data_IF_140504045508
#
_entry.id   IF_140504045508
#
_cell.length_a   1.000
_cell.length_b   1.000
_cell.length_c   1.000
_cell.angle_alpha   90.00
_cell.angle_beta   90.00
_cell.angle_gamma   90.00
#
_symmetry.space_group_name_H-M   'P 1'
#
loop_
_entity.id
_entity.type
_entity.pdbx_description
1 polymer ?
#
# COMPACT_ATOMS: atom_id res chain seq x y z
N UNK A 1 38.75 -47.76 69.71
CA UNK A 1 37.52 -46.31 69.59
C UNK A 1 36.78 -47.38 68.66
N UNK A 2 35.69 -48.07 68.17
CA UNK A 2 34.82 -47.91 67.37
C UNK A 2 35.16 -48.00 65.53
N UNK A 3 35.13 -48.85 64.86
CA UNK A 3 34.32 -49.44 64.34
C UNK A 3 33.41 -48.47 63.42
N UNK A 4 33.23 -49.15 61.76
CA UNK A 4 33.60 -49.76 60.94
C UNK A 4 32.68 -49.07 59.61
N UNK A 5 33.53 -49.18 58.48
CA UNK A 5 33.33 -50.56 57.51
C UNK A 5 31.93 -50.29 56.81
N UNK A 6 31.74 -49.99 55.44
CA UNK A 6 31.92 -51.23 54.31
C UNK A 6 31.70 -50.44 53.59
N UNK A 7 32.35 -50.49 51.96
CA UNK A 7 32.74 -51.14 50.70
C UNK A 7 31.58 -51.65 49.80
N UNK A 8 31.73 -51.00 48.74
CA UNK A 8 32.37 -51.92 47.65
C UNK A 8 31.82 -50.86 46.22
N UNK A 9 32.93 -50.91 45.08
CA UNK A 9 33.81 -51.56 44.25
C UNK A 9 33.08 -51.58 43.03
N UNK A 10 34.30 -51.86 42.15
CA UNK A 10 33.63 -51.85 40.46
C UNK A 10 33.45 -50.77 40.17
N UNK A 11 34.41 -50.33 39.25
CA UNK A 11 35.10 -50.57 37.85
C UNK A 11 34.34 -50.75 37.13
N UNK A 12 34.09 -49.33 35.87
CA UNK A 12 34.29 -50.09 34.54
C UNK A 12 34.28 -48.95 33.42
N UNK A 13 35.40 -49.14 32.54
CA UNK A 13 35.58 -48.55 31.53
C UNK A 13 34.78 -47.76 30.46
N UNK A 14 35.17 -46.34 29.88
CA UNK A 14 35.46 -46.01 28.59
C UNK A 14 33.83 -45.29 28.21
N UNK A 15 33.91 -43.68 27.98
CA UNK A 15 33.71 -43.89 26.01
C UNK A 15 33.96 -42.13 25.60
N UNK A 16 35.21 -41.96 25.46
CA UNK A 16 35.28 -40.15 24.63
C UNK A 16 34.07 -40.59 23.57
N UNK A 17 33.50 -39.19 23.05
CA UNK A 17 33.15 -38.69 22.17
C UNK A 17 32.79 -36.89 22.32
N UNK A 18 33.80 -36.35 21.07
CA UNK A 18 33.59 -35.23 20.65
C UNK A 18 32.42 -34.59 20.57
N UNK A 19 31.82 -33.54 19.97
CA UNK A 19 31.12 -32.46 19.13
C UNK A 19 30.71 -30.97 19.29
N UNK A 20 31.31 -30.25 19.44
CA UNK A 20 31.78 -29.65 17.89
C UNK A 20 30.49 -28.18 18.03
N UNK A 21 31.19 -27.41 18.16
CA UNK A 21 30.87 -25.78 17.71
C UNK A 21 29.65 -26.12 16.41
N UNK A 22 28.26 -25.14 16.46
CA UNK A 22 27.24 -24.49 15.19
C UNK A 22 27.22 -23.21 15.89
N UNK A 23 27.39 -22.43 14.85
CA UNK A 23 27.36 -21.32 14.52
C UNK A 23 25.96 -20.95 14.17
N UNK A 24 25.17 -19.95 15.26
CA UNK A 24 23.67 -19.65 14.75
C UNK A 24 24.02 -18.64 13.58
N UNK A 25 23.00 -19.33 12.30
CA UNK A 25 23.20 -18.59 11.41
C UNK A 25 22.19 -16.85 12.12
N UNK A 26 22.54 -15.80 11.96
CA UNK A 26 22.11 -14.36 11.61
C UNK A 26 21.58 -14.70 10.28
N UNK A 27 20.14 -14.97 9.99
CA UNK A 27 19.43 -14.92 8.98
C UNK A 27 18.02 -14.20 9.35
N UNK A 28 17.68 -13.08 9.71
CA UNK A 28 16.30 -12.23 9.43
C UNK A 28 16.24 -12.32 8.04
N UNK A 29 15.75 -12.97 7.69
CA UNK A 29 14.76 -13.32 6.45
C UNK A 29 13.47 -12.58 6.60
N UNK A 30 13.67 -11.46 6.68
CA UNK A 30 12.56 -10.73 6.87
C UNK A 30 11.76 -11.00 5.17
N UNK A 31 10.80 -11.22 5.40
CA UNK A 31 9.64 -11.65 4.57
C UNK A 31 8.73 -11.18 4.46
N UNK A 32 9.81 -9.90 3.53
CA UNK A 32 8.68 -9.06 3.09
C UNK A 32 7.28 -9.37 2.70
N UNK A 33 6.43 -9.12 3.31
CA UNK A 33 5.20 -9.55 2.76
C UNK A 33 4.89 -9.14 0.97
N UNK A 34 4.47 -10.15 0.43
CA UNK A 34 4.02 -9.91 -1.19
C UNK A 34 3.19 -8.68 -1.25
N UNK A 35 3.50 -6.82 -1.40
CA UNK A 35 3.02 -5.88 -1.85
C UNK A 35 1.52 -6.36 -2.02
N UNK A 36 0.77 -5.80 -1.29
CA UNK A 36 -0.88 -5.96 -1.39
C UNK A 36 -0.98 -6.03 -3.12
N UNK A 37 -1.91 -6.89 -3.29
CA UNK A 37 -2.20 -6.87 -4.29
C UNK A 37 -3.03 -5.73 -5.68
N UNK A 38 -3.43 -4.99 -4.48
CA UNK A 38 -4.00 -3.87 -4.81
C UNK A 38 -3.31 -2.63 -4.10
N UNK A 39 -2.30 -1.65 -4.23
CA UNK A 39 -1.94 -0.65 -2.76
C UNK A 39 -3.20 0.37 -2.76
N UNK A 40 -4.22 0.24 -3.48
CA UNK A 40 -4.94 1.05 -3.14
C UNK A 40 -6.08 0.69 -2.08
N UNK A 41 -6.02 -0.60 -1.74
CA UNK A 41 -6.96 -1.31 -0.88
C UNK A 41 -7.63 -0.98 0.72
N UNK A 42 -9.12 -0.51 0.91
CA UNK A 42 -9.50 0.39 1.50
C UNK A 42 -10.14 1.29 1.52
N UNK A 43 -10.32 1.75 2.58
CA UNK A 43 -11.92 3.02 2.55
C UNK A 43 -10.63 4.03 2.55
N UNK A 44 -10.77 5.09 1.64
CA UNK A 44 -10.49 6.41 1.92
C UNK A 44 -11.53 7.58 2.09
N UNK A 45 -11.04 8.70 2.92
CA UNK A 45 -11.96 10.03 3.07
C UNK A 45 -11.31 10.55 2.24
N UNK A 46 -12.76 11.59 2.04
CA UNK A 46 -12.21 13.18 1.66
C UNK A 46 -12.12 14.12 3.15
N UNK A 47 -11.98 15.27 2.85
CA UNK A 47 -12.47 15.94 3.54
C UNK A 47 -13.80 16.22 3.88
N UNK A 48 -14.77 16.29 2.98
CA UNK A 48 -16.11 16.41 3.34
C UNK A 48 -16.74 15.16 3.69
N UNK A 49 -16.13 14.06 4.17
CA UNK A 49 -16.50 12.82 4.74
C UNK A 49 -17.13 11.47 3.56
N UNK A 50 -17.07 11.95 2.18
CA UNK A 50 -17.12 11.31 1.34
C UNK A 50 -16.34 10.18 1.56
N UNK A 51 -16.29 8.90 1.21
CA UNK A 51 -15.91 7.67 0.96
C UNK A 51 -15.10 7.04 -0.50
N UNK A 52 -14.44 6.52 -0.73
CA UNK A 52 -13.86 5.90 -2.23
C UNK A 52 -12.95 4.65 -1.43
N UNK A 53 -13.38 3.81 -2.02
CA UNK A 53 -12.98 2.09 -1.50
C UNK A 53 -12.62 1.70 -3.40
N UNK A 54 -11.48 1.44 -3.57
CA UNK A 54 -10.73 0.95 -4.56
C UNK A 54 -11.18 -1.05 -4.54
N UNK A 55 -11.81 -1.65 -5.57
CA UNK A 55 -11.71 -2.58 -6.04
C UNK A 55 -10.89 -2.89 -7.15
N UNK A 56 -10.55 -4.45 -7.41
CA UNK A 56 -9.76 -4.66 -8.75
C UNK A 56 -10.42 -4.48 -9.68
N UNK A 57 -11.38 -4.30 -10.12
CA UNK A 57 -11.95 -3.27 -11.48
C UNK A 57 -12.76 -2.25 -11.26
N UNK A 58 -13.03 -1.58 -10.02
CA UNK A 58 -14.10 -0.34 -10.20
C UNK A 58 -13.39 0.31 -8.93
N UNK A 59 -14.06 1.57 -8.79
CA UNK A 59 -13.71 2.59 -7.66
C UNK A 59 -14.99 2.61 -7.45
N UNK A 60 -15.97 2.85 -5.66
CA UNK A 60 -16.84 2.64 -4.96
C UNK A 60 -16.91 4.33 -4.35
N UNK A 61 -18.14 4.54 -4.70
CA UNK A 61 -18.26 5.69 -4.11
C UNK A 61 -19.20 6.24 -3.26
N UNK A 62 -18.83 7.04 -1.90
CA UNK A 62 -20.01 6.93 -1.40
C UNK A 62 -20.26 7.90 0.03
N UNK A 63 -21.23 8.13 1.09
CA UNK A 63 -20.80 8.69 2.50
C UNK A 63 -20.13 7.41 3.47
N UNK A 64 -19.87 8.11 4.48
CA UNK A 64 -19.51 7.31 5.57
C UNK A 64 -20.69 7.25 5.58
N UNK A 65 -21.38 5.53 6.47
CA UNK A 65 -22.00 4.83 7.12
C UNK A 65 -23.53 4.51 6.09
N UNK A 66 -23.41 4.84 4.61
CA UNK A 66 -24.46 4.89 3.43
C UNK A 66 -23.95 3.49 2.32
N UNK A 67 -24.50 2.96 1.96
CA UNK A 67 -24.20 1.91 0.89
C UNK A 67 -23.28 2.60 -0.26
N UNK A 68 -22.18 2.07 -0.63
CA UNK A 68 -21.26 2.65 -1.46
C UNK A 68 -21.92 2.83 -3.28
N UNK A 69 -21.71 3.42 -3.83
CA UNK A 69 -22.25 2.99 -5.59
C UNK A 69 -20.91 3.16 -6.29
N UNK A 70 -21.28 1.29 -6.96
CA UNK A 70 -19.88 1.75 -8.09
C UNK A 70 -19.57 2.01 -9.00
N UNK A 71 -18.39 2.93 -9.48
CA UNK A 71 -18.47 3.47 -10.86
C UNK A 71 -18.34 2.54 -11.72
N UNK A 72 -19.31 2.45 -12.79
CA UNK A 72 -19.55 1.45 -13.85
C UNK A 72 -20.02 2.38 -15.22
N UNK A 73 -19.96 1.78 -16.54
CA UNK A 73 -20.46 2.03 -17.60
C UNK A 73 -21.85 2.74 -17.33
N UNK A 74 -22.64 2.24 -16.47
CA UNK A 74 -24.20 2.82 -16.36
C UNK A 74 -24.35 4.16 -15.33
N UNK A 75 -23.36 4.12 -14.57
CA UNK A 75 -22.88 5.66 -14.21
C UNK A 75 -21.98 6.70 -14.64
N UNK A 76 -21.59 5.89 -15.76
CA UNK A 76 -20.39 7.04 -16.32
C UNK A 76 -20.66 7.00 -18.19
N UNK A 77 -22.34 7.30 -18.32
CA UNK A 77 -22.64 7.28 -19.82
C UNK A 77 -22.57 6.31 -20.70
N UNK A 78 -22.12 5.06 -20.50
CA UNK A 78 -21.67 4.22 -20.71
C UNK A 78 -19.57 4.04 -21.71
N UNK A 79 -19.27 4.96 -21.37
CA UNK A 79 -18.02 5.37 -21.08
C UNK A 79 -17.06 5.50 -19.46
N UNK A 80 -16.98 3.74 -19.49
CA UNK A 80 -15.89 3.74 -17.90
C UNK A 80 -14.97 2.94 -18.57
N UNK A 81 -13.46 3.93 -18.03
CA UNK A 81 -12.51 2.53 -17.90
C UNK A 81 -11.79 3.07 -16.96
N UNK A 82 -11.45 1.86 -15.92
CA UNK A 82 -11.08 1.25 -14.79
C UNK A 82 -8.83 0.89 -14.99
N UNK A 83 -8.21 1.19 -14.57
CA UNK A 83 -6.85 0.45 -14.50
C UNK A 83 -6.54 1.47 -13.68
N UNK A 84 -5.36 0.15 -13.03
CA UNK A 84 -3.67 -0.05 -12.33
C UNK A 84 -2.48 0.64 -12.93
N UNK A 85 -1.82 1.00 -12.40
CA UNK A 85 -0.67 1.27 -12.80
C UNK A 85 0.48 2.04 -12.07
N UNK A 86 1.72 2.28 -12.99
CA UNK A 86 2.57 3.44 -12.13
C UNK A 86 2.68 4.35 -13.08
N UNK A 87 2.93 5.67 -12.94
CA UNK A 87 3.48 7.04 -13.30
C UNK A 87 4.59 7.35 -13.20
N UNK A 88 5.75 7.89 -13.74
CA UNK A 88 6.52 8.84 -13.17
C UNK A 88 6.00 10.22 -13.02
N UNK A 89 6.38 11.16 -12.38
CA UNK A 89 6.31 12.38 -11.69
C UNK A 89 5.76 13.37 -12.49
N UNK A 90 6.53 13.41 -13.92
CA UNK A 90 6.63 14.45 -14.99
C UNK A 90 5.16 14.24 -15.49
N UNK A 91 4.65 12.62 -15.87
CA UNK A 91 3.74 12.31 -16.11
C UNK A 91 2.37 13.12 -15.04
N UNK A 92 2.41 12.71 -14.02
CA UNK A 92 1.54 13.50 -13.35
C UNK A 92 1.30 15.05 -13.34
N UNK A 93 2.67 15.56 -13.04
CA UNK A 93 2.74 16.75 -13.13
C UNK A 93 2.31 17.44 -14.31
N UNK A 94 2.10 16.95 -15.78
CA UNK A 94 1.60 17.14 -17.00
C UNK A 94 -0.17 16.75 -16.72
N UNK A 95 -0.35 16.31 -16.15
CA UNK A 95 -1.96 16.70 -15.58
C UNK A 95 -2.50 17.75 -15.63
N UNK A 96 -1.92 19.02 -14.99
CA UNK A 96 -2.19 20.23 -14.64
C UNK A 96 -2.08 21.13 -15.47
N UNK A 97 -1.83 21.30 -16.98
CA UNK A 97 -0.97 22.43 -17.59
C UNK A 97 -2.10 23.35 -18.34
N UNK A 98 -1.67 24.32 -17.87
CA UNK A 98 -1.99 25.72 -17.72
C UNK A 98 -2.65 25.94 -16.34
N UNK A 99 -2.50 25.46 -15.19
CA UNK A 99 -2.97 26.09 -13.86
C UNK A 99 -1.35 25.37 -12.79
N UNK A 100 -0.58 26.82 -12.61
CA UNK A 100 0.35 26.97 -12.25
C UNK A 100 0.56 27.16 -11.05
N UNK A 101 -0.37 27.40 -10.55
CA UNK A 101 -0.30 27.07 -9.10
C UNK A 101 -0.76 25.84 -8.41
N UNK A 102 -1.60 24.90 -8.95
CA UNK A 102 -2.42 24.04 -8.60
C UNK A 102 -0.76 23.00 -9.13
N UNK A 103 -0.16 23.11 -10.10
CA UNK A 103 1.17 22.34 -10.83
C UNK A 103 1.91 22.52 -9.79
N UNK A 104 2.41 23.51 -9.03
CA UNK A 104 3.03 23.76 -7.77
C UNK A 104 2.32 23.05 -6.17
N UNK A 105 1.72 23.03 -6.35
CA UNK A 105 0.77 22.41 -5.11
C UNK A 105 1.32 20.65 -5.74
N UNK A 106 0.65 20.34 -6.55
CA UNK A 106 1.28 19.12 -6.97
C UNK A 106 2.65 18.40 -6.79
N UNK A 107 3.69 19.66 -7.41
CA UNK A 107 5.10 19.56 -7.44
C UNK A 107 5.60 19.20 -6.02
N UNK A 108 4.78 19.49 -5.22
CA UNK A 108 5.47 19.41 -3.34
C UNK A 108 5.20 18.58 -2.45
N UNK A 109 3.73 17.62 -3.26
CA UNK A 109 2.83 16.87 -2.92
C UNK A 109 4.02 15.84 -3.70
N UNK A 110 4.53 15.35 -4.48
CA UNK A 110 5.13 14.29 -5.20
C UNK A 110 6.10 14.23 -5.21
N UNK A 111 7.06 13.94 -4.14
CA UNK A 111 8.26 14.09 -4.16
C UNK A 111 9.62 12.81 -4.57
N UNK A 112 8.73 12.10 -5.10
CA UNK A 112 9.80 10.32 -5.45
C UNK A 112 9.22 10.46 -6.92
N UNK A 113 10.38 9.99 -7.74
CA UNK A 113 10.20 9.83 -9.55
C UNK A 113 9.05 9.17 -9.72
N UNK A 114 8.16 8.20 -9.02
CA UNK A 114 7.06 7.58 -9.63
C UNK A 114 6.21 7.16 -8.32
N UNK A 115 5.31 6.91 -9.11
CA UNK A 115 3.87 6.63 -8.34
C UNK A 115 2.90 5.58 -8.51
N UNK A 116 2.78 4.41 -7.59
CA UNK A 116 1.34 3.73 -7.84
C UNK A 116 0.10 4.33 -8.11
N UNK A 117 -1.10 4.13 -9.08
CA UNK A 117 -1.53 5.28 -9.67
C UNK A 117 -2.74 4.43 -10.08
N UNK A 118 -4.32 4.82 -9.36
CA UNK A 118 -5.67 3.92 -10.16
C UNK A 118 -5.91 5.10 -10.78
N UNK A 119 -6.56 5.19 -12.74
CA UNK A 119 -6.68 5.84 -13.62
C UNK A 119 -8.49 5.52 -13.25
N UNK A 120 -9.27 6.86 -13.51
CA UNK A 120 -10.58 6.38 -13.75
C UNK A 120 -10.88 7.33 -14.72
N UNK A 121 -11.79 6.61 -16.08
CA UNK A 121 -12.12 7.77 -17.02
C UNK A 121 -13.80 7.36 -16.46
N UNK A 122 -14.95 8.57 -16.60
CA UNK A 122 -15.85 8.24 -16.58
C UNK A 122 -16.39 9.70 -17.45
N UNK A 123 -17.25 9.19 -18.90
CA UNK A 123 -17.78 9.75 -19.60
C UNK A 123 -16.65 10.77 -20.19
N UNK A 124 -16.59 12.12 -20.25
CA UNK A 124 -15.09 12.98 -20.96
C UNK A 124 -14.32 13.39 -19.80
N UNK A 125 -14.74 12.91 -18.40
CA UNK A 125 -13.95 12.87 -17.22
C UNK A 125 -12.99 12.03 -16.64
N UNK A 126 -11.43 12.53 -16.28
CA UNK A 126 -10.53 11.58 -16.07
C UNK A 126 -10.09 11.95 -14.64
N UNK A 127 -9.90 10.96 -13.75
CA UNK A 127 -9.68 11.08 -12.33
C UNK A 127 -7.73 10.03 -12.13
N UNK A 128 -7.35 10.79 -11.99
CA UNK A 128 -6.12 10.03 -11.33
C UNK A 128 -5.80 10.11 -9.62
N UNK A 129 -5.78 8.93 -9.10
CA UNK A 129 -5.28 8.84 -7.81
C UNK A 129 -4.21 7.88 -7.84
N UNK A 130 -3.23 9.56 -7.07
CA UNK A 130 -1.93 9.05 -6.82
C UNK A 130 -1.59 8.48 -5.08
N UNK A 131 -1.33 7.32 -5.07
CA UNK A 131 -0.72 6.81 -3.99
C UNK A 131 0.82 7.60 -3.57
N UNK A 132 0.54 8.78 -2.19
CA UNK A 132 1.94 9.63 -2.15
C UNK A 132 2.29 8.82 -0.87
N UNK A 133 1.67 7.93 -0.09
CA UNK A 133 1.95 7.44 1.29
C UNK A 133 1.19 6.28 2.05
N UNK A 134 1.08 5.52 2.51
CA UNK A 134 0.28 4.32 2.61
C UNK A 134 -1.18 5.05 3.55
N UNK A 135 -1.02 6.55 3.64
CA UNK A 135 -2.46 7.19 4.73
C UNK A 135 -2.58 7.96 3.73
N UNK A 136 -2.23 8.31 2.86
CA UNK A 136 -2.90 9.85 1.63
C UNK A 136 -2.75 9.28 0.14
N UNK A 137 -3.49 9.39 -0.24
CA UNK A 137 -4.11 9.85 -2.08
C UNK A 137 -3.96 11.03 -2.08
N UNK A 138 -3.71 11.63 -3.05
CA UNK A 138 -3.78 12.78 -3.75
C UNK A 138 -4.52 12.46 -5.48
N UNK A 139 -5.41 13.44 -5.60
CA UNK A 139 -6.85 12.66 -6.62
C UNK A 139 -6.25 14.17 -7.45
N UNK A 140 -6.37 13.91 -8.72
CA UNK A 140 -6.29 14.90 -10.11
C UNK A 140 -7.61 14.58 -10.40
N UNK A 141 -8.64 15.83 -10.51
CA UNK A 141 -9.22 15.46 -11.54
C UNK A 141 -9.01 16.21 -12.61
N UNK A 142 -9.93 15.88 -13.54
CA UNK A 142 -9.78 16.92 -14.81
C UNK A 142 -11.31 16.35 -15.47
N UNK A 143 -11.56 18.19 -16.21
CA UNK A 143 -12.64 17.86 -17.06
C UNK A 143 -12.24 18.65 -18.12
N UNK A 144 -12.06 18.49 -19.37
CA UNK A 144 -11.35 19.48 -20.17
C UNK A 144 -10.31 19.91 -20.11
N UNK A 145 -9.55 21.63 -19.78
CA UNK A 145 -8.63 22.57 -19.55
C UNK A 145 -8.94 22.22 -18.43
N UNK A 146 -9.81 22.22 -17.51
CA UNK A 146 -9.78 22.42 -15.75
C UNK A 146 -9.02 20.98 -15.00
N UNK A 147 -8.29 21.11 -13.92
CA UNK A 147 -8.08 20.06 -13.19
C UNK A 147 -8.09 20.64 -11.89
N UNK A 148 -8.76 19.99 -10.54
CA UNK A 148 -8.78 20.08 -9.33
C UNK A 148 -7.79 18.91 -8.32
N UNK A 149 -7.53 19.48 -7.55
CA UNK A 149 -6.59 18.29 -6.28
C UNK A 149 -7.34 18.52 -5.34
N UNK A 150 -7.50 17.13 -4.66
CA UNK A 150 -8.43 16.31 -3.14
C UNK A 150 -7.27 15.31 -2.90
N UNK A 151 -7.11 15.76 -1.28
CA UNK A 151 -6.41 14.79 -0.83
C UNK A 151 -7.53 13.65 0.10
N UNK A 152 -7.65 12.71 0.01
CA UNK A 152 -7.79 11.52 0.34
C UNK A 152 -7.19 10.61 1.36
N UNK A 153 -7.54 10.76 2.69
CA UNK A 153 -7.05 9.96 3.73
C UNK A 153 -7.45 8.82 4.18
N UNK A 154 -6.38 7.68 4.59
CA UNK A 154 -7.57 6.35 5.24
C UNK A 154 -8.06 6.40 5.92
N UNK A 155 -9.20 5.68 6.01
CA UNK A 155 -10.16 5.79 7.26
C UNK A 155 -10.08 5.06 8.24
#
# INVERSE_FOLDING_TARGET
>A
MTRVAIDRSMRCLRRAALIAMSLLPAACVGVLAPPPSNPFAGAWTTPDRAQVDFNDSTVLLGQVGEQPTAMSPQTCDGKFVFAYGEKPRDVLLGLTPRQPDLQRRLSGLLVQPQYPVAEVNCGDGYSAYVLVDPQNIVVVHRDGDTAGLERLTRS
#
